data_IF_686615467760
#
_entry.id   IF_686615467760
#
_cell.length_a   1.000
_cell.length_b   1.000
_cell.length_c   1.000
_cell.angle_alpha   90.00
_cell.angle_beta   90.00
_cell.angle_gamma   90.00
#
_symmetry.space_group_name_H-M   'P 1'
#
loop_
_entity.id
_entity.type
_entity.pdbx_description
1 polymer ?
#
# COMPACT_ATOMS: atom_id res chain seq x y z
N UNK A 1 -1.57 17.95 17.42
CA UNK A 1 -1.58 18.18 16.18
C UNK A 1 -0.93 16.66 15.72
N UNK A 2 0.37 16.30 16.21
CA UNK A 2 0.39 14.59 15.80
C UNK A 2 -1.00 13.41 15.78
N UNK A 3 -2.30 14.17 16.62
CA UNK A 3 -3.11 12.81 15.94
C UNK A 3 -4.11 13.32 15.28
N UNK A 4 -3.81 14.38 14.58
CA UNK A 4 -4.88 15.04 13.41
C UNK A 4 -4.02 14.03 12.44
N UNK A 5 -2.66 14.21 12.23
CA UNK A 5 -2.04 13.95 10.95
C UNK A 5 -2.38 12.15 11.23
N UNK A 6 -1.93 11.64 12.10
CA UNK A 6 -2.45 10.17 12.19
C UNK A 6 -3.16 9.64 11.86
N UNK A 7 -4.64 10.07 11.70
CA UNK A 7 -5.60 10.16 11.69
C UNK A 7 -6.01 10.12 10.00
N UNK A 8 -5.17 11.03 9.10
CA UNK A 8 -5.50 11.19 7.72
C UNK A 8 -4.97 9.81 7.28
N UNK A 9 -3.44 9.52 7.81
CA UNK A 9 -2.71 8.60 7.24
C UNK A 9 -3.67 7.27 6.68
N UNK A 10 -4.36 6.68 8.13
CA UNK A 10 -4.85 5.67 8.55
C UNK A 10 -6.12 5.62 7.93
N UNK A 11 -7.10 6.79 7.27
CA UNK A 11 -7.66 6.85 6.51
C UNK A 11 -7.99 6.42 5.02
N UNK A 12 -6.60 7.09 4.74
CA UNK A 12 -5.86 7.23 3.32
C UNK A 12 -5.61 5.53 2.84
N UNK A 13 -4.98 4.92 3.88
CA UNK A 13 -4.84 3.51 3.50
C UNK A 13 -5.88 2.66 3.60
N UNK A 14 -6.89 2.60 3.94
CA UNK A 14 -7.84 2.03 4.74
C UNK A 14 -9.68 2.59 3.12
N UNK A 15 -9.11 3.89 2.51
CA UNK A 15 -9.88 3.96 1.95
C UNK A 15 -9.23 3.23 0.58
N UNK A 16 -7.94 3.39 0.52
CA UNK A 16 -7.18 2.31 -0.99
C UNK A 16 -7.64 1.40 -0.66
N UNK A 17 -7.51 0.54 0.70
CA UNK A 17 -7.90 -1.17 0.59
C UNK A 17 -9.52 -1.12 0.08
N UNK A 18 -10.08 -0.28 1.01
CA UNK A 18 -11.45 -0.63 0.06
C UNK A 18 -12.12 -0.59 -1.59
N UNK A 19 -11.27 0.66 -1.98
CA UNK A 19 -11.62 1.11 -3.37
C UNK A 19 -10.76 -0.38 -4.09
N UNK A 20 -9.35 -0.92 -4.12
CA UNK A 20 -8.68 -1.75 -4.44
C UNK A 20 -9.80 -3.46 -4.47
N UNK A 21 -9.71 -3.28 -3.00
CA UNK A 21 -10.63 -4.68 -2.38
C UNK A 21 -11.53 -5.04 -2.67
N UNK A 22 -12.40 -4.60 -2.62
CA UNK A 22 -13.95 -3.98 -2.20
C UNK A 22 -14.87 -5.14 -2.44
N UNK A 23 -14.06 -6.42 -2.51
CA UNK A 23 -14.81 -7.60 -2.44
C UNK A 23 -13.77 -9.11 -2.02
N UNK A 24 -13.04 -8.29 -1.08
CA UNK A 24 -11.81 -9.05 -0.74
C UNK A 24 -10.98 -9.09 -1.65
N UNK A 25 -9.87 -9.98 -1.22
CA UNK A 25 -8.93 -10.06 -2.03
C UNK A 25 -9.05 -11.26 -2.82
N UNK A 26 -8.78 -11.18 -3.95
CA UNK A 26 -9.33 -11.94 -4.93
C UNK A 26 -8.58 -13.06 -4.88
N UNK A 27 -9.24 -14.58 -4.76
CA UNK A 27 -8.42 -16.14 -4.26
C UNK A 27 -7.71 -16.38 -5.61
N UNK A 28 -6.51 -16.22 -5.35
CA UNK A 28 -5.48 -16.06 -6.68
C UNK A 28 -5.74 -17.62 -7.00
N UNK A 29 -5.97 -17.92 -8.12
CA UNK A 29 -5.82 -19.10 -9.02
C UNK A 29 -4.62 -18.92 -9.64
N UNK A 30 -4.10 -20.52 -9.79
CA UNK A 30 -2.56 -20.35 -10.26
C UNK A 30 -2.85 -20.15 -12.17
N UNK A 31 -2.88 -18.93 -12.54
CA UNK A 31 -3.01 -18.83 -13.95
C UNK A 31 -4.33 -17.52 -14.12
N UNK A 32 -4.93 -16.78 -13.14
CA UNK A 32 -5.82 -15.38 -13.52
C UNK A 32 -5.05 -14.36 -13.25
N UNK A 33 -5.26 -13.91 -14.78
CA UNK A 33 -5.07 -12.48 -14.38
C UNK A 33 -5.71 -11.59 -13.31
N UNK A 34 -5.14 -10.57 -12.89
CA UNK A 34 -5.64 -9.39 -12.06
C UNK A 34 -7.00 -9.14 -12.87
N UNK A 35 -8.05 -8.66 -12.81
CA UNK A 35 -8.95 -7.17 -13.57
C UNK A 35 -8.62 -6.14 -13.75
N UNK A 36 -8.66 -5.79 -14.56
CA UNK A 36 -8.04 -4.24 -14.77
C UNK A 36 -8.67 -3.18 -14.03
N UNK A 37 -8.51 -2.81 -13.49
CA UNK A 37 -8.77 -1.67 -12.25
C UNK A 37 -8.74 -0.49 -13.03
N UNK A 38 -9.36 0.29 -12.97
CA UNK A 38 -9.91 1.68 -13.76
C UNK A 38 -8.37 2.04 -13.30
N UNK A 39 -8.68 3.03 -14.78
CA UNK A 39 -7.40 4.24 -14.30
C UNK A 39 -7.28 4.68 -13.46
N UNK A 40 -8.45 5.58 -13.37
CA UNK A 40 -8.85 6.93 -12.16
C UNK A 40 -8.19 5.74 -10.64
N UNK A 41 -8.45 4.69 -10.32
CA UNK A 41 -8.57 3.97 -9.24
C UNK A 41 -6.69 3.61 -9.09
N UNK A 42 -6.03 3.72 -10.29
CA UNK A 42 -4.70 2.87 -10.16
C UNK A 42 -4.00 4.74 -10.13
N UNK A 43 -4.20 5.49 -10.72
CA UNK A 43 -3.77 7.25 -10.71
C UNK A 43 -3.90 7.73 -9.04
N UNK A 44 -5.27 7.63 -8.62
CA UNK A 44 -5.27 7.73 -6.98
C UNK A 44 -4.54 6.85 -6.03
N UNK A 45 -4.15 5.74 -6.18
CA UNK A 45 -3.44 4.63 -5.37
C UNK A 45 -2.20 5.00 -5.87
N UNK A 46 -1.72 5.23 -6.75
CA UNK A 46 -0.18 5.61 -6.91
C UNK A 46 -0.07 7.11 -6.38
N UNK A 47 -0.73 8.20 -6.59
CA UNK A 47 -0.43 9.20 -5.48
C UNK A 47 -0.54 9.53 -4.43
N UNK A 48 -1.09 8.24 -3.70
CA UNK A 48 -1.32 7.98 -1.86
C UNK A 48 0.12 7.15 -1.72
N UNK A 49 0.57 6.44 -2.33
CA UNK A 49 1.46 5.47 -2.11
C UNK A 49 3.18 6.41 -2.49
N UNK A 50 2.83 7.53 -3.44
CA UNK A 50 3.82 8.64 -3.59
C UNK A 50 3.93 9.44 -2.03
N UNK A 51 2.80 9.78 -1.66
CA UNK A 51 2.51 10.44 -0.47
C UNK A 51 2.86 9.30 0.89
N UNK A 52 2.41 8.42 0.97
CA UNK A 52 3.59 7.85 2.14
C UNK A 52 5.15 7.67 2.29
N UNK A 53 5.28 7.32 0.67
CA UNK A 53 7.16 7.48 0.55
C UNK A 53 7.46 8.71 1.06
N UNK A 54 7.00 9.64 0.45
CA UNK A 54 7.81 11.07 0.61
C UNK A 54 7.49 11.09 2.55
N UNK A 55 6.32 11.15 3.03
CA UNK A 55 5.69 10.74 4.43
C UNK A 55 7.07 10.32 4.98
N UNK A 56 7.74 8.88 4.81
CA UNK A 56 8.41 8.35 5.02
C UNK A 56 10.14 8.86 5.15
N UNK A 57 10.25 9.74 4.07
CA UNK A 57 11.29 10.44 3.29
C UNK A 57 11.90 11.19 4.88
N UNK A 58 9.90 12.19 5.63
CA UNK A 58 10.28 13.21 6.52
C UNK A 58 10.48 12.29 8.21
N UNK A 59 9.84 11.08 8.31
CA UNK A 59 9.62 10.46 9.46
C UNK A 59 9.67 9.18 9.30
N UNK A 60 10.51 8.32 8.98
CA UNK A 60 10.41 6.99 8.61
C UNK A 60 9.71 6.32 10.30
N UNK A 61 10.16 6.33 11.54
CA UNK A 61 9.80 5.85 12.49
C UNK A 61 8.46 5.84 12.80
N UNK A 62 8.16 6.95 12.39
CA UNK A 62 6.27 7.65 12.79
C UNK A 62 5.62 6.72 11.64
N UNK A 63 5.90 6.85 10.24
CA UNK A 63 5.41 6.35 9.09
C UNK A 63 5.32 4.50 9.79
N UNK A 64 6.58 3.77 9.86
CA UNK A 64 6.33 2.38 10.74
C UNK A 64 5.35 2.06 11.41
N UNK A 65 5.74 2.95 12.69
CA UNK A 65 4.49 3.01 13.77
C UNK A 65 3.32 2.58 13.62
N UNK A 66 2.79 3.42 12.20
CA UNK A 66 1.23 3.91 12.04
C UNK A 66 1.18 2.78 11.32
N UNK A 67 1.60 2.33 9.99
CA UNK A 67 1.16 1.54 9.48
C UNK A 67 1.58 0.18 10.28
N UNK A 68 2.72 -0.09 11.32
CA UNK A 68 2.79 -1.35 11.66
C UNK A 68 1.69 -1.50 12.19
N UNK A 69 0.73 -1.13 13.06
CA UNK A 69 -0.44 -1.16 13.94
C UNK A 69 -1.38 -2.08 13.71
N UNK A 70 -2.04 -2.63 14.40
CA UNK A 70 -2.99 -3.92 14.29
C UNK A 70 -4.02 -3.79 13.48
N UNK A 71 -4.46 -4.42 12.60
CA UNK A 71 -5.58 -3.96 11.27
C UNK A 71 -4.68 -3.28 9.93
N UNK A 72 -4.26 -2.80 10.41
CA UNK A 72 -3.50 -1.35 9.05
C UNK A 72 -1.85 -2.05 8.20
N UNK A 73 -1.32 -2.66 9.02
CA UNK A 73 -0.43 -3.61 8.69
C UNK A 73 -0.84 -4.68 7.67
N UNK A 74 -1.85 -5.18 8.25
CA UNK A 74 -2.42 -6.37 7.28
C UNK A 74 -2.99 -5.99 5.87
N UNK A 75 -4.06 -4.85 6.01
CA UNK A 75 -4.56 -3.80 4.84
C UNK A 75 -3.45 -3.56 3.86
N UNK A 76 -2.32 -3.15 4.45
CA UNK A 76 -1.16 -2.16 3.44
C UNK A 76 -0.51 -4.30 3.15
N UNK A 77 -0.01 -5.03 3.50
CA UNK A 77 0.02 -6.30 2.80
C UNK A 77 -0.66 -6.25 2.10
N UNK A 78 -2.13 -6.87 2.46
CA UNK A 78 -2.81 -7.03 1.14
C UNK A 78 -2.92 -6.04 -0.41
N UNK A 79 -3.17 -4.93 0.25
CA UNK A 79 -2.76 -3.39 -0.94
C UNK A 79 -1.21 -3.94 -1.98
N UNK A 80 -0.04 -3.47 -0.87
CA UNK A 80 0.87 -4.16 -1.28
C UNK A 80 1.35 -5.26 -2.86
N UNK A 81 0.76 -6.53 -1.77
CA UNK A 81 0.48 -7.86 -2.41
C UNK A 81 -0.19 -8.04 -3.69
N UNK A 82 -1.60 -7.61 -3.77
CA UNK A 82 -2.18 -6.86 -4.43
C UNK A 82 -1.98 -6.40 -5.76
N UNK A 83 -0.88 -4.71 -5.40
CA UNK A 83 -0.36 -4.06 -6.65
C UNK A 83 1.17 -5.07 -7.28
N UNK A 84 1.78 -5.54 -6.65
CA UNK A 84 2.82 -6.28 -7.01
C UNK A 84 2.10 -7.65 -8.01
N UNK A 85 1.50 -8.08 -7.79
CA UNK A 85 0.37 -9.31 -8.54
C UNK A 85 -0.39 -8.38 -9.96
N UNK A 86 -0.83 -7.08 -9.69
CA UNK A 86 -1.57 -6.39 -10.83
C UNK A 86 -0.28 -6.09 -11.62
N UNK A 87 0.84 -5.68 -11.34
CA UNK A 87 2.17 -5.24 -12.24
C UNK A 87 2.72 -6.17 -12.60
N UNK A 88 2.80 -7.46 -12.45
CA UNK A 88 3.07 -8.69 -12.74
C UNK A 88 2.30 -9.42 -14.00
N UNK A 89 1.59 -8.78 -14.20
CA UNK A 89 0.45 -8.69 -15.48
C UNK A 89 0.07 -7.83 -16.33
N UNK A 90 0.38 -6.51 -15.96
CA UNK A 90 -0.09 -5.32 -16.75
C UNK A 90 1.54 -4.35 -16.72
N UNK A 91 1.60 -3.88 -17.52
CA UNK A 91 2.81 -2.94 -17.89
C UNK A 91 2.84 -1.63 -16.84
N UNK A 92 3.00 -1.59 -15.59
CA UNK A 92 2.59 -0.20 -14.81
C UNK A 92 4.17 -0.01 -13.96
N UNK A 93 5.55 0.17 -14.68
CA UNK A 93 6.85 0.05 -13.59
C UNK A 93 6.66 1.49 -12.52
N UNK A 94 5.93 2.66 -13.04
CA UNK A 94 5.69 3.72 -12.38
C UNK A 94 5.26 3.58 -11.12
N UNK A 95 4.50 2.64 -10.97
CA UNK A 95 3.34 2.12 -10.00
C UNK A 95 3.90 0.98 -8.95
N UNK A 96 4.90 -0.14 -9.88
CA UNK A 96 5.42 -0.77 -9.38
C UNK A 96 6.90 -0.29 -8.39
N UNK A 97 7.23 0.83 -8.97
CA UNK A 97 8.71 1.32 -8.54
C UNK A 97 8.21 2.26 -6.70
N UNK A 98 7.06 2.48 -7.10
CA UNK A 98 6.82 3.50 -5.72
C UNK A 98 6.07 2.07 -4.59
N UNK A 99 5.28 1.19 -5.32
CA UNK A 99 5.01 -0.09 -4.36
C UNK A 99 6.51 -0.50 -3.94
N UNK A 100 7.55 -0.71 -4.35
CA UNK A 100 8.43 -1.60 -3.94
C UNK A 100 9.44 -0.69 -2.76
N UNK A 101 9.31 0.75 -3.22
CA UNK A 101 9.70 1.74 -2.48
C UNK A 101 8.81 2.22 -0.70
N UNK A 102 8.13 1.24 -0.93
CA UNK A 102 6.69 2.13 0.23
C UNK A 102 6.82 0.34 0.82
N UNK A 103 7.42 -0.50 0.43
CA UNK A 103 7.72 -1.77 1.32
C UNK A 103 8.99 -1.79 2.03
N UNK A 104 10.06 -1.55 1.12
CA UNK A 104 11.13 -0.89 1.79
C UNK A 104 11.25 -0.14 2.61
N UNK A 105 10.36 0.93 2.58
CA UNK A 105 10.41 2.02 3.62
C UNK A 105 9.47 1.54 4.93
N UNK A 106 8.44 0.44 4.63
CA UNK A 106 7.57 -0.49 5.99
C UNK A 106 8.76 -1.42 6.65
N UNK A 107 9.80 -1.98 5.93
CA UNK A 107 10.32 -2.76 6.68
C UNK A 107 12.16 -2.97 6.83
N UNK A 108 12.68 -1.56 6.70
CA UNK A 108 13.59 -1.76 6.86
C UNK A 108 14.11 -0.98 8.20
N UNK A 109 15.07 -1.69 8.87
CA UNK A 109 15.21 -1.93 10.35
C UNK A 109 14.39 -1.66 11.15
N UNK A 110 13.21 -2.51 10.67
CA UNK A 110 12.22 -2.43 11.67
C UNK A 110 11.81 -4.27 11.80
N UNK A 111 11.97 -5.13 12.59
CA UNK A 111 11.70 -6.32 12.51
C UNK A 111 10.83 -6.72 12.66
N UNK A 112 9.85 -6.03 13.56
CA UNK A 112 7.98 -6.22 13.68
C UNK A 112 7.31 -6.33 12.28
N UNK A 113 7.76 -5.29 11.69
CA UNK A 113 7.36 -4.84 10.34
C UNK A 113 7.77 -6.31 9.02
N UNK A 114 9.31 -7.02 9.84
CA UNK A 114 9.40 -7.36 8.39
C UNK A 114 8.71 -9.38 8.78
N UNK A 115 7.91 -9.71 10.19
CA UNK A 115 7.22 -10.47 10.03
C UNK A 115 5.62 -10.66 9.40
#
# INVERSE_FOLDING_TARGET
MLTFQMTHICGVVSLIYGVLLHSGAPVRSDGDAPPVAADHTLELTLEVIRLLNYVSLLDLNFVQSILGGEGLSLQLRHICSHLLWYCSHHKREQLLNEVILLIGNFVVLNDENQV
#
